data_IF_890322348133
#
_entry.id   IF_890322348133
#
_cell.length_a   1.000
_cell.length_b   1.000
_cell.length_c   1.000
_cell.angle_alpha   90.00
_cell.angle_beta   90.00
_cell.angle_gamma   90.00
#
_symmetry.space_group_name_H-M   'P 1'
#
loop_
_entity.id
_entity.type
_entity.pdbx_description
1 polymer ?
#
# COMPACT_ATOMS: atom_id res chain seq x y z
N UNK A 1 -9.47 4.26 7.74
CA UNK A 1 -8.50 5.10 6.38
C UNK A 1 -7.27 4.26 6.50
N UNK A 2 -6.31 4.54 7.53
CA UNK A 2 -5.34 3.95 7.89
C UNK A 2 -5.53 2.44 7.57
N UNK A 3 -5.76 1.76 8.22
CA UNK A 3 -5.76 0.45 7.98
C UNK A 3 -6.21 -0.39 6.83
N UNK A 4 -7.16 0.52 6.21
CA UNK A 4 -7.49 0.23 4.67
C UNK A 4 -6.41 0.47 3.92
N UNK A 5 -5.20 1.61 3.82
CA UNK A 5 -4.13 1.52 3.13
C UNK A 5 -2.70 0.90 3.35
N UNK A 6 -3.11 0.42 4.91
CA UNK A 6 -1.74 -0.63 4.51
C UNK A 6 -2.36 -1.95 4.08
N UNK A 7 -3.65 -2.64 4.54
CA UNK A 7 -4.08 -4.18 3.62
C UNK A 7 -4.06 -3.53 2.07
N UNK A 8 -3.90 -2.05 1.63
CA UNK A 8 -3.97 -2.30 -0.27
C UNK A 8 -2.79 -2.50 -0.39
N UNK A 9 -1.12 -2.21 1.03
CA UNK A 9 -0.17 -2.12 0.49
C UNK A 9 0.21 -3.91 0.44
N UNK A 10 -0.61 -4.41 1.53
CA UNK A 10 0.14 -6.05 1.13
C UNK A 10 -0.58 -6.41 0.23
N UNK A 11 -1.53 -5.77 -0.23
CA UNK A 11 -2.68 -6.74 -1.20
C UNK A 11 -2.15 -6.60 -2.55
N UNK A 12 -0.92 -5.46 -2.84
CA UNK A 12 -0.21 -5.21 -4.07
C UNK A 12 1.21 -6.03 -3.86
N UNK A 13 1.50 -6.90 -2.85
CA UNK A 13 2.25 -7.85 -2.90
C UNK A 13 1.84 -9.48 -3.18
N UNK A 14 0.23 -9.58 -2.92
CA UNK A 14 -0.24 -11.13 -2.76
C UNK A 14 -0.89 -11.69 -3.89
N UNK A 15 -0.76 -12.98 -4.18
CA UNK A 15 -1.10 -13.14 -5.51
C UNK A 15 -2.08 -14.39 -5.05
N UNK A 16 -2.89 -15.29 -6.04
CA UNK A 16 -3.31 -16.93 -5.92
C UNK A 16 -4.58 -16.29 -5.12
N UNK A 17 -4.82 -17.17 -4.47
CA UNK A 17 -6.33 -17.37 -3.11
C UNK A 17 -5.79 -16.14 -2.41
N UNK A 18 -4.84 -15.94 -1.43
CA UNK A 18 -4.60 -14.75 -0.50
C UNK A 18 -5.00 -13.13 -0.94
N UNK A 19 -4.35 -13.18 -2.90
CA UNK A 19 -4.96 -11.67 -3.23
C UNK A 19 -6.74 -11.82 -3.88
N UNK A 20 -7.52 -13.40 -3.79
CA UNK A 20 -8.66 -13.14 -3.80
C UNK A 20 -9.48 -13.01 -2.38
N UNK A 21 -8.90 -13.06 -1.38
CA UNK A 21 -9.27 -13.29 0.03
C UNK A 21 -9.23 -11.63 0.17
N UNK A 22 -7.71 -11.07 0.46
CA UNK A 22 -7.91 -9.88 0.53
C UNK A 22 -8.63 -8.70 -0.88
N UNK A 23 -9.25 -9.06 -2.43
CA UNK A 23 -9.81 -8.17 -2.42
C UNK A 23 -11.34 -8.81 -1.95
N UNK A 24 -11.89 -9.46 -1.43
CA UNK A 24 -13.16 -9.88 -1.02
C UNK A 24 -13.44 -9.27 0.16
N UNK A 25 -12.84 -9.01 1.19
CA UNK A 25 -12.31 -8.12 2.82
C UNK A 25 -12.32 -6.73 2.89
N UNK A 26 -11.40 -6.25 1.49
CA UNK A 26 -11.22 -5.25 1.19
C UNK A 26 -12.90 -4.86 0.38
N UNK A 27 -13.42 -5.53 0.12
CA UNK A 27 -14.47 -5.16 -1.06
C UNK A 27 -14.57 -4.26 -2.48
N UNK A 28 -12.95 -5.12 -3.12
CA UNK A 28 -12.51 -4.67 -4.32
C UNK A 28 -13.58 -4.87 -5.66
N UNK A 29 -14.03 -3.54 -6.31
CA UNK A 29 -14.89 -3.97 -7.04
C UNK A 29 -14.27 -5.22 -8.39
N UNK A 30 -15.14 -5.85 -8.90
CA UNK A 30 -14.53 -7.07 -9.66
C UNK A 30 -13.38 -6.36 -10.81
N UNK A 31 -14.38 -5.24 -11.47
CA UNK A 31 -14.17 -4.30 -12.58
C UNK A 31 -12.12 -3.89 -12.27
N UNK A 32 -12.54 -3.85 -10.81
CA UNK A 32 -10.69 -3.22 -10.48
C UNK A 32 -9.79 -4.14 -10.24
N UNK A 33 -10.15 -5.35 -10.06
CA UNK A 33 -9.39 -6.49 -9.59
C UNK A 33 -8.06 -7.01 -10.58
N UNK A 34 -8.13 -6.42 -11.03
CA UNK A 34 -6.56 -6.00 -11.56
C UNK A 34 -5.44 -4.98 -10.63
N UNK A 35 -4.27 -4.71 -11.15
CA UNK A 35 -3.30 -4.15 -11.25
C UNK A 35 -3.55 -2.73 -11.06
N UNK A 36 -4.79 -2.41 -12.20
CA UNK A 36 -5.66 -1.33 -11.82
C UNK A 36 -6.24 -0.61 -10.65
N UNK A 37 -6.20 -1.71 -9.82
CA UNK A 37 -7.29 -1.06 -8.52
C UNK A 37 -5.81 -0.01 -7.52
N UNK A 38 -4.26 0.01 -7.92
CA UNK A 38 -3.52 0.66 -6.78
C UNK A 38 -3.52 1.64 -7.94
N UNK A 39 -3.88 1.93 -9.01
CA UNK A 39 -3.66 3.25 -10.14
C UNK A 39 -4.80 4.10 -9.89
N UNK A 40 -5.75 3.10 -9.28
CA UNK A 40 -7.13 4.09 -9.30
C UNK A 40 -7.43 4.56 -7.86
N UNK A 41 -7.26 3.48 -7.01
CA UNK A 41 -7.22 4.10 -5.12
C UNK A 41 -6.15 4.74 -4.81
N UNK A 42 -5.31 4.64 -5.29
CA UNK A 42 -3.84 5.48 -4.55
C UNK A 42 -3.49 6.48 -4.82
N UNK A 43 -3.84 7.47 -5.46
CA UNK A 43 -3.54 8.26 -5.98
C UNK A 43 -4.65 9.39 -4.93
N UNK A 44 -6.07 8.87 -4.82
CA UNK A 44 -7.41 9.47 -4.31
C UNK A 44 -6.96 9.05 -2.67
N UNK A 45 -6.19 8.60 -2.41
CA UNK A 45 -5.59 8.07 -0.99
C UNK A 45 -4.96 8.81 -0.54
N UNK A 46 -3.56 9.18 -1.42
CA UNK A 46 -2.62 9.90 -1.25
C UNK A 46 -3.11 11.12 -1.27
N UNK A 47 -4.24 11.64 -1.97
CA UNK A 47 -4.78 13.39 -1.98
C UNK A 47 -4.93 13.55 -0.14
N UNK A 48 -5.40 12.41 0.56
CA UNK A 48 -5.36 12.15 2.24
C UNK A 48 -3.99 12.50 2.76
N UNK A 49 -2.54 12.11 2.29
CA UNK A 49 -1.54 12.91 2.85
C UNK A 49 -0.99 14.02 2.38
N UNK A 50 -2.13 14.78 2.07
CA UNK A 50 -1.43 15.98 1.13
C UNK A 50 -2.28 17.55 2.39
N UNK A 51 -1.53 18.22 2.85
CA UNK A 51 -2.12 18.97 3.71
C UNK A 51 -3.06 19.68 3.02
N UNK A 52 -4.29 20.24 3.84
CA UNK A 52 -5.02 21.16 3.58
C UNK A 52 -4.97 22.62 4.41
N UNK A 53 -5.46 23.78 4.00
CA UNK A 53 -5.11 24.97 4.70
C UNK A 53 -6.29 24.92 5.83
N UNK A 54 -7.48 24.33 6.17
CA UNK A 54 -7.94 24.33 7.11
C UNK A 54 -8.29 23.36 7.80
N UNK A 55 -7.60 21.66 7.64
CA UNK A 55 -7.27 20.83 8.31
C UNK A 55 -6.31 20.15 8.39
N UNK A 56 -5.33 19.68 9.23
CA UNK A 56 -4.50 18.86 9.31
C UNK A 56 -4.35 17.29 9.17
N UNK A 57 -4.59 16.83 8.25
CA UNK A 57 -4.67 15.26 7.93
C UNK A 57 -3.11 14.88 7.70
N UNK A 58 -2.32 14.00 8.57
CA UNK A 58 -1.26 13.34 7.90
C UNK A 58 -1.26 12.12 8.22
N UNK A 59 -1.38 11.25 7.40
CA UNK A 59 -1.21 9.97 7.30
C UNK A 59 0.23 9.09 6.11
N UNK A 60 0.70 8.12 6.90
CA UNK A 60 1.94 7.73 6.51
C UNK A 60 1.79 6.21 6.52
N UNK A 61 2.66 5.42 5.66
CA UNK A 61 2.84 3.71 5.83
C UNK A 61 4.01 3.69 5.35
N UNK A 62 5.15 2.96 6.23
CA UNK A 62 5.85 2.28 5.92
C UNK A 62 6.46 0.76 6.13
N UNK A 63 6.68 -0.34 4.79
CA UNK A 63 6.88 -1.49 5.42
C UNK A 63 8.64 -1.88 5.89
N UNK A 64 8.37 -2.42 7.24
CA UNK A 64 9.65 -2.99 7.70
C UNK A 64 9.57 -4.35 7.32
N UNK A 65 10.93 -4.88 6.96
CA UNK A 65 11.17 -6.39 6.68
C UNK A 65 11.98 -6.67 8.03
N UNK A 66 11.60 -7.37 8.67
CA UNK A 66 12.78 -8.12 10.06
C UNK A 66 13.76 -9.15 9.55
N UNK A 67 13.75 -9.59 8.69
CA UNK A 67 14.85 -10.13 7.65
C UNK A 67 15.10 -9.66 6.01
N UNK A 68 16.61 -9.62 5.75
CA UNK A 68 16.60 -9.41 4.17
C UNK A 68 16.43 -10.22 3.56
N UNK A 69 15.15 -10.01 2.69
CA UNK A 69 14.65 -10.50 1.66
C UNK A 69 14.99 -9.65 0.27
N UNK A 70 15.07 -10.43 -0.95
CA UNK A 70 14.87 -10.04 -1.88
C UNK A 70 13.81 -9.25 -2.59
N UNK A 71 13.32 -7.96 -2.46
CA UNK A 71 12.32 -7.06 -2.99
C UNK A 71 11.78 -6.78 -4.37
N UNK A 72 10.93 -7.50 -4.95
CA UNK A 72 11.05 -7.44 -6.76
C UNK A 72 10.52 -5.80 -6.71
N UNK A 73 11.63 -4.89 -7.87
CA UNK A 73 11.90 -3.65 -8.12
C UNK A 73 9.95 -3.18 -8.32
N UNK A 74 8.98 -3.71 -9.52
CA UNK A 74 8.15 -3.70 -9.33
C UNK A 74 7.23 -3.46 -8.55
N UNK A 75 7.52 -4.13 -7.12
CA UNK A 75 6.37 -3.66 -6.03
C UNK A 75 7.00 -2.71 -5.48
N UNK A 76 8.20 -2.24 -5.34
CA UNK A 76 8.98 -1.35 -4.53
C UNK A 76 8.50 0.10 -5.05
N UNK A 77 8.57 -0.39 -6.49
CA UNK A 77 8.33 0.96 -7.67
C UNK A 77 6.24 1.41 -7.41
N UNK A 78 5.83 0.43 -7.33
CA UNK A 78 4.34 0.63 -7.35
C UNK A 78 3.92 1.05 -6.43
N UNK A 79 4.04 0.63 -4.99
CA UNK A 79 4.15 1.17 -3.57
C UNK A 79 4.50 2.64 -3.29
N UNK A 80 5.51 2.77 -3.94
CA UNK A 80 6.08 4.51 -3.93
C UNK A 80 5.11 5.35 -4.75
N UNK A 81 4.94 4.45 -5.72
CA UNK A 81 3.84 5.38 -6.64
C UNK A 81 2.59 5.88 -6.34
N UNK A 82 1.91 4.89 -5.79
CA UNK A 82 0.75 4.76 -5.66
C UNK A 82 0.25 4.99 -4.07
N UNK A 83 1.14 5.02 -3.28
CA UNK A 83 1.23 5.28 -1.68
C UNK A 83 2.09 6.08 -0.71
N UNK A 84 2.72 6.59 -2.01
CA UNK A 84 3.92 7.58 -1.19
C UNK A 84 5.18 6.35 -0.29
N UNK A 85 4.90 5.29 -0.07
CA UNK A 85 5.10 4.48 1.20
C UNK A 85 6.49 3.78 0.68
N UNK A 86 7.56 3.24 1.29
CA UNK A 86 8.50 2.84 1.24
C UNK A 86 8.57 1.39 1.97
N UNK A 87 9.82 0.50 1.41
CA UNK A 87 10.00 -0.78 1.87
C UNK A 87 11.61 -0.92 2.78
N UNK A 88 11.64 -1.14 3.41
CA UNK A 88 13.39 -1.03 4.60
C UNK A 88 13.54 -2.18 5.45
N UNK A 89 14.91 -2.45 5.58
CA UNK A 89 15.35 -3.12 6.51
C UNK A 89 15.05 -2.76 7.54
N UNK A 90 14.16 -3.34 8.58
CA UNK A 90 13.98 -3.07 10.28
C UNK A 90 15.84 -3.13 10.60
N UNK A 91 16.45 -2.16 10.89
CA UNK A 91 17.42 -2.10 11.82
C UNK A 91 17.51 -1.68 13.23
N UNK A 92 17.30 -3.17 13.56
CA UNK A 92 17.48 -2.80 15.30
C UNK A 92 17.98 -2.88 15.90
N UNK A 93 18.91 -1.60 15.97
CA UNK A 93 20.05 -0.97 17.13
C UNK A 93 19.84 -1.92 18.62
N UNK A 94 21.11 -2.47 19.19
CA UNK A 94 20.89 -3.05 20.20
C UNK A 94 21.26 -2.05 21.15
#
# INVERSE_FOLDING_TARGET
>A
MSIYCASLLVMAGANGETLQEMQQVLHIPPKLRSDAVHQSYGPIISKYFEASSDVDLNLANRLFLLSSIDIRPEYSALVAKCYKALVELAIIFP
#
